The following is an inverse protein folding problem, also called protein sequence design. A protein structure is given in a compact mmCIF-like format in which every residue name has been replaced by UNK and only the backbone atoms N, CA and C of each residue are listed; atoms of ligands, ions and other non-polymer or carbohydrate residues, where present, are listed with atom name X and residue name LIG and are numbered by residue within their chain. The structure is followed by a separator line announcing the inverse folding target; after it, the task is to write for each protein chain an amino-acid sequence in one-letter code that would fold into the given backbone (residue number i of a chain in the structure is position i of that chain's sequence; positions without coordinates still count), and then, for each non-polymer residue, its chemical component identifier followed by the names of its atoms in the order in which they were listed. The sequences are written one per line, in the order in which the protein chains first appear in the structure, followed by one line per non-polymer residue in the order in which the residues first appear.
data_IF_236867729156
#
_entry.id   IF_236867729156
#
_cell.length_a   1.000
_cell.length_b   1.000
_cell.length_c   1.000
_cell.angle_alpha   90.00
_cell.angle_beta   90.00
_cell.angle_gamma   90.00
#
_symmetry.space_group_name_H-M   'P 1'
#
loop_
_entity.id
_entity.type
_entity.pdbx_description
1 polymer ?
#
# COMPACT_ATOMS: atom_id res chain seq x y z
N UNK A 1 -7.14 24.98 5.57
CA UNK A 1 -7.25 24.25 4.50
C UNK A 1 -5.60 23.99 3.69
N UNK A 2 -4.97 25.54 3.71
CA UNK A 2 -3.26 25.11 3.20
C UNK A 2 -2.38 23.92 3.91
N UNK A 3 -2.87 24.08 5.36
CA UNK A 3 -1.88 22.77 5.77
C UNK A 3 -1.87 21.37 5.40
N UNK A 4 -3.01 20.53 5.05
CA UNK A 4 -3.78 19.29 4.37
C UNK A 4 -2.88 19.65 3.04
N UNK A 5 -3.13 20.35 2.10
CA UNK A 5 -2.64 20.59 0.99
C UNK A 5 -1.07 20.69 0.81
N UNK A 6 -0.38 21.33 1.97
CA UNK A 6 0.83 21.39 1.73
C UNK A 6 1.55 20.15 2.35
N UNK A 7 1.32 19.41 3.42
CA UNK A 7 1.67 18.02 3.84
C UNK A 7 1.17 17.02 2.66
N UNK A 8 0.55 17.34 2.13
CA UNK A 8 0.35 16.32 0.08
C UNK A 8 1.39 16.58 -0.59
N UNK A 9 1.43 17.88 -0.89
CA UNK A 9 2.61 18.15 -1.77
C UNK A 9 3.73 17.70 -1.79
N UNK A 10 4.36 18.15 0.14
CA UNK A 10 5.32 17.94 0.61
C UNK A 10 5.79 16.43 0.67
N UNK A 11 4.55 15.67 0.31
CA UNK A 11 4.55 14.21 0.43
C UNK A 11 4.02 13.60 -0.99
N UNK A 12 4.44 14.51 -1.84
CA UNK A 12 4.97 14.20 -3.40
C UNK A 12 6.17 13.94 -3.96
N UNK A 13 6.77 12.49 -4.34
CA UNK A 13 7.87 12.68 -4.34
C UNK A 13 7.98 12.91 -6.53
N UNK A 14 9.25 13.49 -6.57
CA UNK A 14 9.44 14.07 -8.18
C UNK A 14 8.86 12.90 -9.18
N UNK A 15 9.25 11.57 -8.41
CA UNK A 15 8.64 10.72 -9.66
C UNK A 15 7.25 10.47 -9.30
N UNK A 16 6.40 11.13 -8.92
CA UNK A 16 4.87 11.06 -8.56
C UNK A 16 4.68 11.92 -9.82
N UNK A 17 5.34 13.47 -9.74
CA UNK A 17 5.23 14.50 -10.63
C UNK A 17 5.46 14.05 -12.61
N UNK A 18 6.83 13.32 -12.34
CA UNK A 18 7.04 12.15 -13.80
C UNK A 18 6.22 11.59 -14.26
N UNK A 19 5.43 10.52 -13.58
CA UNK A 19 4.33 9.63 -13.46
C UNK A 19 2.77 10.65 -14.10
N UNK A 20 2.49 11.03 -13.15
CA UNK A 20 1.50 11.90 -13.36
C UNK A 20 1.78 13.01 -15.41
N UNK A 21 2.45 13.84 -15.13
CA UNK A 21 2.46 14.40 -16.32
C UNK A 21 3.00 13.66 -17.20
N UNK A 22 3.25 12.67 -17.67
CA UNK A 22 3.36 11.15 -18.58
C UNK A 22 2.51 11.09 -18.96
N UNK A 23 1.39 10.52 -18.05
CA UNK A 23 0.16 10.12 -18.35
C UNK A 23 -0.50 11.19 -19.31
N UNK A 24 -0.45 12.27 -18.64
CA UNK A 24 -1.45 13.64 -18.90
C UNK A 24 -0.85 14.39 -20.09
N UNK A 25 0.56 14.18 -20.71
CA UNK A 25 0.66 14.65 -21.90
C UNK A 25 0.70 12.98 -22.94
N UNK A 26 0.50 11.80 -22.41
CA UNK A 26 0.01 10.23 -23.25
C UNK A 26 -1.90 10.71 -23.64
N UNK A 27 -2.47 11.37 -22.38
CA UNK A 27 -3.92 11.21 -22.41
C UNK A 27 -4.23 12.52 -23.59
N UNK A 28 -3.63 13.69 -23.50
CA UNK A 28 -3.78 14.97 -24.46
C UNK A 28 -3.11 14.39 -26.32
N UNK A 29 -1.98 13.43 -26.24
CA UNK A 29 -1.90 13.21 -27.91
C UNK A 29 -2.92 12.62 -28.44
N UNK A 30 -3.34 11.14 -27.09
CA UNK A 30 -4.50 10.02 -27.27
C UNK A 30 -5.78 10.94 -27.98
N UNK A 31 -6.28 12.40 -26.65
CA UNK A 31 -7.65 12.72 -27.68
C UNK A 31 -7.30 13.57 -28.38
N UNK A 32 -6.23 14.51 -28.73
CA UNK A 32 -6.19 15.19 -30.08
C UNK A 32 -5.92 13.92 -31.49
N UNK A 33 -5.20 12.95 -31.11
CA UNK A 33 -5.64 11.78 -32.33
C UNK A 33 -6.82 11.42 -32.45
N UNK A 34 -7.83 11.57 -31.31
CA UNK A 34 -8.61 11.34 -31.60
C UNK A 34 -9.81 12.33 -32.32
N UNK A 35 -9.65 13.70 -32.50
CA UNK A 35 -9.97 14.41 -32.80
C UNK A 35 -9.71 14.69 -34.51
N UNK A 36 -8.82 14.41 -34.97
CA UNK A 36 -7.82 14.36 -35.74
C UNK A 36 -8.62 13.03 -36.52
N UNK A 37 -9.09 11.80 -36.09
CA UNK A 37 -9.82 10.81 -37.11
C UNK A 37 -11.05 10.69 -37.07
N UNK A 38 -12.03 12.23 -36.42
CA UNK A 38 -13.45 12.11 -36.37
C UNK A 38 -14.12 11.76 -37.33
N UNK A 39 -13.50 11.60 -38.31
CA UNK A 39 -13.82 10.95 -39.75
C UNK A 39 -14.48 9.62 -39.75
N UNK A 40 -13.73 9.25 -38.77
CA UNK A 40 -13.29 7.51 -38.62
C UNK A 40 -14.56 6.89 -37.26
N UNK A 41 -15.50 7.14 -37.43
CA UNK A 41 -16.00 7.68 -35.49
C UNK A 41 -15.87 6.65 -34.37
N UNK A 42 -15.78 5.35 -35.18
CA UNK A 42 -15.31 4.34 -34.19
C UNK A 42 -14.39 4.15 -33.83
N UNK A 43 -13.04 4.45 -34.84
CA UNK A 43 -11.69 4.39 -34.25
C UNK A 43 -11.47 5.61 -33.07
N UNK A 44 -12.19 7.16 -33.74
CA UNK A 44 -12.36 8.25 -32.55
C UNK A 44 -12.57 7.83 -31.34
N UNK A 45 -13.93 7.14 -31.45
CA UNK A 45 -14.52 7.18 -29.75
C UNK A 45 -13.75 5.88 -28.96
N UNK A 46 -13.07 5.10 -29.64
CA UNK A 46 -12.36 3.76 -29.03
C UNK A 46 -10.99 4.82 -28.22
N UNK A 47 -10.96 6.03 -29.07
CA UNK A 47 -8.87 6.69 -28.81
C UNK A 47 -9.31 7.21 -27.77
N UNK A 48 -10.28 8.36 -27.95
CA UNK A 48 -11.45 9.08 -26.63
C UNK A 48 -11.03 8.16 -25.33
N UNK A 49 -12.16 6.80 -25.71
CA UNK A 49 -12.79 6.43 -24.40
C UNK A 49 -11.43 5.41 -24.01
N UNK A 50 -10.00 5.47 -24.59
CA UNK A 50 -9.15 4.53 -24.38
C UNK A 50 -8.27 6.21 -23.64
N UNK A 51 -8.07 7.10 -23.89
CA UNK A 51 -7.52 8.46 -23.25
C UNK A 51 -8.00 8.90 -21.95
N UNK A 52 -9.02 8.85 -21.70
CA UNK A 52 -9.80 8.70 -20.31
C UNK A 52 -9.64 7.39 -19.58
N UNK A 53 -9.69 6.48 -20.14
CA UNK A 53 -9.37 5.20 -19.01
C UNK A 53 -8.08 5.15 -18.98
N UNK A 54 -6.72 5.43 -19.46
CA UNK A 54 -5.18 5.65 -19.22
C UNK A 54 -5.10 7.01 -18.43
N UNK A 55 -6.24 7.57 -18.12
CA UNK A 55 -5.82 8.96 -17.23
C UNK A 55 -6.22 8.17 -15.92
N UNK A 56 -7.50 7.79 -15.88
CA UNK A 56 -8.12 7.09 -14.45
C UNK A 56 -6.93 6.18 -13.60
N UNK A 57 -7.05 5.00 -14.40
CA UNK A 57 -6.90 3.89 -13.90
C UNK A 57 -5.22 4.28 -14.30
N UNK A 58 -4.46 4.68 -15.52
CA UNK A 58 -3.13 4.54 -15.24
C UNK A 58 -2.49 5.41 -14.21
N UNK A 59 -3.02 6.33 -13.62
CA UNK A 59 -2.34 7.53 -12.83
C UNK A 59 -2.46 6.32 -11.50
N UNK A 60 -3.95 5.80 -11.15
CA UNK A 60 -4.12 4.82 -9.96
C UNK A 60 -2.88 3.56 -9.94
N UNK A 61 -3.19 2.75 -10.67
CA UNK A 61 -2.49 1.42 -11.07
C UNK A 61 -1.15 1.56 -10.86
N UNK A 62 -0.18 2.93 -11.85
CA UNK A 62 1.01 3.55 -12.00
C UNK A 62 1.19 3.84 -10.87
N UNK A 63 0.88 4.75 -9.78
CA UNK A 63 1.27 5.29 -8.94
C UNK A 63 1.69 3.93 -7.81
N UNK A 64 0.61 3.12 -7.56
CA UNK A 64 0.74 2.36 -6.24
C UNK A 64 2.16 1.28 -6.82
N UNK A 65 2.17 1.00 -8.64
CA UNK A 65 3.13 -0.27 -8.41
C UNK A 65 4.62 0.64 -8.67
N UNK A 66 4.60 1.82 -9.24
CA UNK A 66 5.55 2.57 -8.54
C UNK A 66 6.52 2.65 -7.50
N UNK A 67 4.80 2.90 -6.45
CA UNK A 67 5.70 2.92 -4.73
C UNK A 67 6.13 1.63 -4.61
N UNK A 68 4.97 0.80 -5.03
CA UNK A 68 5.88 -0.61 -4.45
C UNK A 68 6.54 -0.86 -4.65
N UNK A 69 7.50 -0.40 -6.17
CA UNK A 69 8.93 -0.88 -6.64
C UNK A 69 9.64 0.17 -5.71
N UNK A 70 9.43 1.47 -5.61
CA UNK A 70 10.38 2.38 -5.56
C UNK A 70 10.99 2.52 -3.76
N UNK A 71 9.71 2.10 -3.22
CA UNK A 71 9.93 1.10 -1.82
C UNK A 71 10.13 0.21 -1.31
N UNK A 72 10.20 -1.24 -2.28
CA UNK A 72 10.51 -2.06 -2.29
C UNK A 72 10.77 -2.86 0.12
N UNK A 73 10.26 -3.35 0.26
CA UNK A 73 10.15 -3.72 2.26
C UNK A 73 9.90 -4.96 2.07
N UNK A 74 10.80 -6.12 2.91
CA UNK A 74 10.73 -7.15 2.98
C UNK A 74 10.27 -7.36 5.12
N UNK A 75 9.05 -7.69 5.12
CA UNK A 75 8.37 -8.04 6.04
C UNK A 75 8.62 -9.47 6.81
N UNK A 76 9.53 -9.60 7.28
CA UNK A 76 9.51 -11.15 8.51
C UNK A 76 8.60 -11.07 9.36
N UNK A 77 7.85 -12.00 10.05
CA UNK A 77 7.05 -12.43 11.20
C UNK A 77 8.38 -13.59 11.61
N UNK A 78 8.23 -12.95 13.16
CA UNK A 78 9.76 -13.91 14.08
C UNK A 78 8.69 -14.91 14.77
N UNK A 79 7.94 -14.22 15.89
CA UNK A 79 7.20 -14.51 16.81
C UNK A 79 5.81 -13.90 17.19
N UNK A 80 4.97 -14.59 17.83
CA UNK A 80 3.67 -14.12 18.49
C UNK A 80 3.76 -14.90 19.98
N UNK A 81 3.40 -13.63 20.87
CA UNK A 81 3.33 -13.51 22.50
C UNK A 81 2.12 -13.83 22.51
N UNK A 82 0.69 -14.26 23.41
CA UNK A 82 -0.19 -13.96 24.32
C UNK A 82 0.37 -13.82 25.73
N UNK A 83 0.42 -12.60 26.03
CA UNK A 83 0.37 -12.31 27.49
C UNK A 83 -1.07 -13.35 28.08
N UNK A 84 -0.29 -13.77 29.16
CA UNK A 84 -1.31 -14.50 30.44
C UNK A 84 -1.96 -13.66 31.08
N UNK A 85 -1.36 -12.30 31.80
CA UNK A 85 -1.86 -11.34 32.64
C UNK A 85 -2.65 -10.50 31.82
N UNK A 86 -2.49 -9.87 30.60
CA UNK A 86 -3.16 -8.95 30.10
C UNK A 86 -4.11 -9.44 29.01
N UNK A 87 -5.30 -8.93 28.33
CA UNK A 87 -5.47 -9.12 27.20
C UNK A 87 -5.11 -8.76 25.98
N UNK A 88 -3.64 -8.83 25.52
CA UNK A 88 -2.81 -8.95 24.46
C UNK A 88 -2.07 -10.12 23.96
N UNK A 89 -1.72 -9.36 22.68
CA UNK A 89 -0.76 -10.19 22.07
C UNK A 89 0.02 -9.58 21.10
N UNK A 90 1.47 -10.03 22.00
CA UNK A 90 2.46 -9.01 21.28
C UNK A 90 2.93 -9.72 19.87
N UNK A 91 3.38 -9.10 18.81
CA UNK A 91 3.92 -9.65 17.53
C UNK A 91 5.31 -8.84 17.42
N UNK A 92 6.04 -9.82 17.25
CA UNK A 92 7.50 -9.19 16.61
C UNK A 92 7.69 -9.98 15.70
N UNK A 93 8.31 -8.58 14.78
CA UNK A 93 8.60 -8.86 13.34
C UNK A 93 9.45 -8.17 12.93
N UNK A 94 10.43 -8.10 11.88
CA UNK A 94 11.26 -7.69 11.30
C UNK A 94 11.09 -6.41 10.18
N UNK A 95 11.49 -5.34 9.98
CA UNK A 95 11.54 -4.89 8.64
C UNK A 95 12.50 -4.17 8.02
N UNK A 96 13.35 -5.16 6.82
CA UNK A 96 14.28 -4.68 6.19
C UNK A 96 13.81 -3.31 4.65
N UNK A 97 14.50 -3.06 4.95
CA UNK A 97 14.47 -1.82 3.58
C UNK A 97 15.45 -2.16 2.26
N UNK A 98 14.52 -3.08 1.37
CA UNK A 98 15.22 -3.58 0.67
C UNK A 98 15.51 -2.59 -0.89
N UNK A 99 14.97 -0.98 -0.36
CA UNK A 99 15.09 -0.23 -1.96
C UNK A 99 16.13 0.12 -1.87
N UNK A 100 16.06 1.21 -2.91
CA UNK A 100 17.51 2.64 -3.00
C UNK A 100 17.52 3.83 -2.15
N UNK A 101 16.24 3.51 -1.57
CA UNK A 101 15.64 5.09 -0.82
C UNK A 101 15.73 4.61 1.07
N UNK A 102 16.04 5.75 1.75
CA UNK A 102 15.81 5.56 3.04
C UNK A 102 14.58 5.90 3.13
N UNK A 103 13.91 5.10 4.50
CA UNK A 103 12.77 5.19 4.36
C UNK A 103 12.44 6.09 5.43
N UNK A 104 11.25 7.22 5.10
CA UNK A 104 11.64 8.56 6.14
C UNK A 104 10.54 8.02 7.25
N UNK A 105 9.20 7.35 6.58
CA UNK A 105 8.22 6.96 7.66
C UNK A 105 7.94 5.52 7.06
N UNK A 106 7.68 4.69 8.26
CA UNK A 106 7.24 3.55 7.95
C UNK A 106 5.71 2.92 8.77
N UNK A 107 4.42 2.73 8.25
CA UNK A 107 3.64 2.34 8.70
C UNK A 107 3.35 0.74 8.85
N UNK A 108 3.87 0.08 10.09
CA UNK A 108 3.54 -1.42 10.07
C UNK A 108 2.42 -1.69 11.13
N UNK A 109 1.59 -2.70 10.64
CA UNK A 109 0.37 -3.09 10.73
C UNK A 109 0.44 -4.65 10.85
N UNK A 110 0.21 -4.95 12.30
CA UNK A 110 -0.66 -6.03 12.54
C UNK A 110 -1.88 -6.34 12.62
N UNK A 111 -2.71 -7.61 12.27
CA UNK A 111 -4.00 -7.49 11.84
C UNK A 111 -3.69 -9.26 12.23
N UNK A 112 -4.90 -10.00 13.08
CA UNK A 112 -5.68 -10.94 13.53
C UNK A 112 -6.27 -11.65 12.49
N UNK A 113 -6.76 -12.59 12.51
CA UNK A 113 -7.74 -13.28 11.81
C UNK A 113 -8.08 -14.35 11.99
N UNK A 114 -9.61 -14.75 11.83
CA UNK A 114 -10.01 -15.92 12.91
C UNK A 114 -9.57 -16.87 11.62
N UNK A 115 -9.65 -18.00 12.22
CA UNK A 115 -8.97 -19.62 11.59
C UNK A 115 -10.32 -20.65 11.34
N UNK A 116 -10.84 -21.12 10.65
CA UNK A 116 -11.80 -21.49 10.40
C UNK A 116 -11.68 -23.23 10.22
N UNK A 117 -10.32 -23.46 9.77
CA UNK A 117 -9.77 -24.89 9.25
C UNK A 117 -10.36 -24.90 6.79
N UNK A 118 -11.63 -24.44 7.03
CA UNK A 118 -11.83 -24.33 5.53
C UNK A 118 -11.13 -22.60 4.89
N UNK A 119 -10.64 -23.14 3.76
CA UNK A 119 -9.63 -22.26 2.80
C UNK A 119 -10.18 -21.41 2.27
N UNK A 120 -11.89 -21.54 1.95
CA UNK A 120 -12.26 -20.72 1.06
C UNK A 120 -13.18 -19.73 2.22
N UNK A 121 -13.71 -20.04 3.52
CA UNK A 121 -13.73 -19.16 4.71
C UNK A 121 -12.40 -18.71 5.55
N UNK A 122 -11.42 -18.99 5.51
CA UNK A 122 -10.28 -18.28 5.79
C UNK A 122 -10.12 -17.39 4.94
N UNK A 123 -10.24 -17.73 3.49
CA UNK A 123 -9.87 -16.59 2.57
C UNK A 123 -10.85 -15.32 2.81
N UNK A 124 -11.80 -15.61 2.98
CA UNK A 124 -13.13 -14.27 3.63
C UNK A 124 -12.81 -13.91 4.45
N UNK A 125 -12.08 -14.62 5.66
CA UNK A 125 -11.88 -13.66 6.75
C UNK A 125 -10.37 -12.81 6.61
N UNK A 126 -9.87 -13.09 5.63
CA UNK A 126 -8.63 -11.96 5.23
C UNK A 126 -9.31 -10.72 4.99
N UNK A 127 -10.31 -10.43 4.85
CA UNK A 127 -11.32 -9.01 3.63
C UNK A 127 -11.50 -8.45 5.65
N UNK A 128 -11.54 -9.04 6.45
CA UNK A 128 -11.89 -8.48 7.92
C UNK A 128 -11.46 -8.88 8.89
N UNK A 129 -10.42 -8.35 9.40
CA UNK A 129 -9.38 -8.88 10.62
C UNK A 129 -10.33 -8.59 11.90
N UNK A 130 -9.97 -9.81 13.01
CA UNK A 130 -10.69 -9.50 14.14
C UNK A 130 -9.96 -8.28 14.66
N UNK A 131 -8.96 -7.58 14.57
CA UNK A 131 -8.16 -6.79 14.99
C UNK A 131 -7.07 -6.02 13.93
N UNK A 132 -6.74 -4.74 14.08
CA UNK A 132 -5.40 -4.43 12.96
C UNK A 132 -5.27 -3.07 14.33
N UNK A 133 -3.78 -3.47 14.55
CA UNK A 133 -2.96 -1.79 15.02
C UNK A 133 -1.90 -1.70 14.16
N UNK A 134 -1.25 -0.76 13.93
CA UNK A 134 -0.27 -0.05 13.35
C UNK A 134 0.44 1.02 14.17
N UNK A 135 2.13 0.76 14.11
CA UNK A 135 2.95 1.56 14.64
C UNK A 135 3.67 2.70 13.25
N UNK A 136 4.52 3.36 13.56
CA UNK A 136 4.93 4.60 13.14
C UNK A 136 6.41 4.37 13.01
N UNK A 137 7.49 3.57 12.21
CA UNK A 137 8.23 3.93 12.37
C UNK A 137 9.12 5.04 11.42
N UNK A 138 10.49 5.35 11.90
CA UNK A 138 11.08 7.03 11.13
C UNK A 138 12.53 6.26 10.54
N UNK A 139 13.15 6.94 9.60
CA UNK A 139 14.59 7.00 9.51
C UNK A 139 14.89 5.36 9.55
N UNK A 140 14.45 4.49 8.57
CA UNK A 140 15.09 3.41 8.34
C UNK A 140 16.04 3.49 7.62
N UNK A 141 17.13 3.24 7.44
CA UNK A 141 18.03 3.64 6.26
C UNK A 141 18.43 2.42 5.19
N UNK A 142 18.55 3.03 4.13
CA UNK A 142 18.97 1.92 3.15
C UNK A 142 20.00 0.61 3.20
N UNK A 143 19.40 -0.62 3.24
CA UNK A 143 19.39 -1.76 3.46
C UNK A 143 19.34 -1.92 4.94
N UNK A 144 19.04 -1.39 5.90
CA UNK A 144 18.59 -1.74 7.47
C UNK A 144 17.38 -2.40 7.61
N UNK A 145 17.70 -3.57 8.61
CA UNK A 145 16.57 -4.47 9.07
C UNK A 145 16.53 -4.00 10.53
N UNK A 146 15.24 -3.45 10.80
CA UNK A 146 14.48 -3.38 12.20
C UNK A 146 13.72 -3.94 12.59
N UNK A 147 13.84 -4.51 14.01
CA UNK A 147 12.91 -5.15 14.75
C UNK A 147 12.08 -4.47 15.71
N UNK A 148 10.87 -4.51 15.44
CA UNK A 148 9.81 -4.22 16.00
C UNK A 148 8.88 -5.11 16.54
N UNK A 149 7.90 -4.31 17.74
CA UNK A 149 7.10 -4.95 18.48
C UNK A 149 6.06 -4.01 18.37
N UNK A 150 4.84 -5.04 18.09
CA UNK A 150 3.64 -4.57 18.13
C UNK A 150 2.48 -4.98 18.90
N UNK A 151 1.73 -3.95 19.75
CA UNK A 151 0.72 -4.67 20.84
C UNK A 151 -0.29 -5.02 19.92
N UNK A 152 -1.16 -5.83 20.49
CA UNK A 152 -2.62 -5.85 19.63
C UNK A 152 -3.68 -5.43 21.31
N UNK A 153 -4.57 -4.73 21.57
CA UNK A 153 -4.93 -4.68 22.80
C UNK A 153 -6.09 -3.91 22.53
N UNK A 154 -7.69 -4.47 23.07
CA UNK A 154 -7.47 -5.68 23.62
C UNK A 154 -7.87 -6.58 22.77
N UNK A 155 -6.82 -7.83 22.78
CA UNK A 155 -7.10 -9.04 22.31
C UNK A 155 -8.11 -10.04 23.14
N UNK A 156 -9.18 -9.84 22.65
CA UNK A 156 -10.59 -10.90 24.16
C UNK A 156 -10.47 -12.17 22.98
N UNK A 157 -9.99 -12.67 22.02
CA UNK A 157 -10.04 -13.91 20.59
C UNK A 157 -9.46 -15.04 21.35
N UNK A 158 -10.63 -16.10 21.81
CA UNK A 158 -10.26 -17.51 22.48
C UNK A 158 -9.69 -18.81 21.53
N UNK A 159 -10.70 -18.68 20.32
CA UNK A 159 -10.18 -19.11 19.39
C UNK A 159 -9.19 -19.66 18.82
N UNK A 160 -8.50 -20.41 17.58
CA UNK A 160 -7.32 -20.32 17.00
C UNK A 160 -7.40 -19.32 15.92
N UNK A 161 -6.16 -18.29 15.76
CA UNK A 161 -6.22 -16.89 15.27
C UNK A 161 -4.97 -16.77 14.07
N UNK A 162 -5.16 -16.51 13.28
CA UNK A 162 -3.72 -15.98 12.71
C UNK A 162 -3.13 -14.64 12.55
N UNK A 163 -1.90 -14.19 12.68
CA UNK A 163 -1.19 -12.79 12.68
C UNK A 163 -1.04 -12.93 10.78
N UNK A 164 -0.64 -11.34 10.49
CA UNK A 164 -0.13 -11.20 9.25
C UNK A 164 0.60 -9.73 9.93
N UNK A 165 1.50 -9.44 9.09
CA UNK A 165 2.16 -8.36 9.51
C UNK A 165 3.08 -7.31 8.16
N UNK A 166 1.99 -6.51 8.13
CA UNK A 166 2.00 -5.73 6.44
C UNK A 166 3.09 -4.45 6.96
N UNK A 167 3.91 -4.02 6.05
CA UNK A 167 4.86 -2.58 6.29
C UNK A 167 4.47 -1.96 4.94
N UNK A 168 3.82 -0.33 5.07
CA UNK A 168 4.14 0.58 3.72
C UNK A 168 4.81 1.26 4.23
N UNK A 169 5.86 1.34 3.53
CA UNK A 169 7.09 2.43 3.71
C UNK A 169 7.32 3.44 2.35
N UNK A 170 8.09 4.55 2.93
CA UNK A 170 8.49 5.20 2.41
C UNK A 170 9.73 6.39 3.15
#
# INVERSE_FOLDING_TARGET
MNSMINTFIDELIIYDYILFSVIFALFILLFILGLILRKKATKAIVLISLAFFILLVGSTLGYSKMHEYLFSNVTSFISQKKLTFSQAVVVYATVKNNSNFDFVNCKISASAYKVSGNSIKDYIFTFKPLMKMSILEYDILKGEERELKIILEPFTYSNDYNISVEATCR
#
